data_IF_060594593269
#
_entry.id   IF_060594593269
#
_cell.length_a   1.000
_cell.length_b   1.000
_cell.length_c   1.000
_cell.angle_alpha   90.00
_cell.angle_beta   90.00
_cell.angle_gamma   90.00
#
_symmetry.space_group_name_H-M   'P 1'
#
loop_
_entity.id
_entity.type
_entity.pdbx_description
1 polymer ?
#
# COMPACT_ATOMS: atom_id res chain seq x y z
N UNK A 1 3.62 6.12 -25.16
CA UNK A 1 4.95 5.07 -26.06
C UNK A 1 6.10 4.72 -25.36
N UNK A 2 6.41 5.21 -24.87
CA UNK A 2 7.95 4.78 -23.87
C UNK A 2 7.66 3.64 -23.36
N UNK A 3 6.53 3.61 -22.33
CA UNK A 3 6.10 2.79 -21.37
C UNK A 3 5.67 1.20 -22.07
N UNK A 4 4.98 1.74 -23.26
CA UNK A 4 4.92 0.08 -23.81
C UNK A 4 5.77 -0.26 -24.62
N UNK A 5 6.97 0.46 -25.29
CA UNK A 5 8.30 0.06 -26.03
C UNK A 5 9.12 -0.83 -24.69
N UNK A 6 9.37 -0.12 -23.60
CA UNK A 6 9.70 -0.67 -22.36
C UNK A 6 9.16 -2.08 -22.06
N UNK A 7 7.68 -2.56 -21.57
CA UNK A 7 6.93 -3.02 -21.61
C UNK A 7 6.79 -4.52 -22.56
N UNK A 8 7.50 -4.32 -23.62
CA UNK A 8 7.73 -4.95 -24.95
C UNK A 8 9.44 -5.61 -25.16
N UNK A 9 9.89 -5.19 -24.31
CA UNK A 9 11.14 -5.93 -23.82
C UNK A 9 11.09 -7.05 -23.78
N UNK A 10 11.99 -8.14 -24.64
CA UNK A 10 12.06 -9.52 -24.32
C UNK A 10 12.42 -9.60 -22.76
N UNK A 11 13.38 -8.97 -21.93
CA UNK A 11 13.48 -9.45 -20.49
C UNK A 11 12.29 -8.86 -19.85
N UNK A 12 11.62 -8.30 -19.90
CA UNK A 12 10.43 -7.70 -18.76
C UNK A 12 9.49 -8.47 -19.29
N UNK A 13 9.23 -8.69 -20.70
CA UNK A 13 8.57 -10.07 -20.75
C UNK A 13 8.09 -11.14 -20.58
N UNK A 14 9.65 -11.74 -20.15
CA UNK A 14 9.72 -13.49 -19.53
C UNK A 14 9.35 -13.41 -18.11
N UNK A 15 10.01 -12.07 -17.77
CA UNK A 15 9.71 -11.57 -15.79
C UNK A 15 8.12 -11.64 -15.83
N UNK A 16 7.38 -10.63 -16.58
CA UNK A 16 5.48 -10.64 -16.73
C UNK A 16 4.89 -11.97 -16.85
N UNK A 17 5.19 -12.61 -17.80
CA UNK A 17 4.89 -13.88 -17.98
C UNK A 17 5.43 -15.18 -16.93
N UNK A 18 6.54 -15.23 -16.12
CA UNK A 18 6.58 -16.06 -14.90
C UNK A 18 5.59 -15.51 -13.82
N UNK A 19 4.92 -14.19 -13.69
CA UNK A 19 4.01 -13.71 -12.63
C UNK A 19 3.01 -13.71 -13.31
N UNK A 20 2.63 -14.42 -14.07
CA UNK A 20 1.35 -14.56 -14.40
C UNK A 20 0.48 -13.33 -15.24
N UNK A 21 1.24 -12.70 -15.94
CA UNK A 21 0.71 -11.34 -16.62
C UNK A 21 0.80 -11.49 -18.14
N UNK A 22 -0.25 -10.98 -18.51
CA UNK A 22 -0.60 -11.35 -19.97
C UNK A 22 -0.07 -11.04 -20.71
N UNK A 23 0.91 -10.63 -21.93
CA UNK A 23 1.56 -10.22 -22.92
C UNK A 23 0.58 -8.73 -23.25
N UNK A 24 -0.92 -8.71 -24.03
CA UNK A 24 -1.63 -8.56 -24.19
C UNK A 24 -3.21 -8.54 -23.58
N UNK A 25 -3.36 -7.47 -22.90
CA UNK A 25 -4.38 -7.28 -22.16
C UNK A 25 -5.77 -6.94 -23.07
N UNK A 26 -5.73 -6.21 -24.21
CA UNK A 26 -6.42 -5.59 -25.14
C UNK A 26 -6.96 -7.08 -26.28
N UNK A 27 -5.84 -8.01 -26.80
CA UNK A 27 -6.03 -9.07 -27.54
C UNK A 27 -7.36 -9.78 -27.02
N UNK A 28 -6.68 -9.96 -25.77
CA UNK A 28 -8.04 -10.88 -24.52
C UNK A 28 -9.06 -10.12 -24.25
N UNK A 29 -9.19 -8.96 -23.99
CA UNK A 29 -10.49 -8.42 -24.20
C UNK A 29 -11.98 -8.32 -25.21
N UNK A 30 -10.64 -8.16 -26.40
CA UNK A 30 -11.31 -8.06 -27.65
C UNK A 30 -11.50 -9.47 -27.81
N UNK A 31 -10.88 -10.64 -28.01
CA UNK A 31 -11.33 -12.04 -28.14
C UNK A 31 -12.46 -12.25 -26.84
N UNK A 32 -12.63 -11.37 -25.63
CA UNK A 32 -13.83 -12.50 -24.98
C UNK A 32 -15.59 -10.89 -25.06
N UNK A 33 -15.04 -10.01 -25.88
CA UNK A 33 -16.28 -9.46 -26.49
C UNK A 33 -16.20 -8.20 -25.12
N UNK A 34 -15.42 -8.37 -24.61
CA UNK A 34 -15.48 -7.16 -23.55
C UNK A 34 -15.02 -5.59 -23.67
N UNK A 35 -13.81 -5.63 -24.81
CA UNK A 35 -13.59 -4.64 -25.17
C UNK A 35 -14.67 -3.58 -25.91
N UNK A 36 -15.31 -2.25 -25.55
CA UNK A 36 -15.72 -0.95 -25.97
C UNK A 36 -15.07 0.20 -26.15
N UNK A 37 -14.84 0.63 -27.27
CA UNK A 37 -14.16 1.88 -27.98
C UNK A 37 -14.37 2.51 -26.88
N UNK A 38 -15.66 3.21 -26.20
CA UNK A 38 -15.82 4.34 -25.24
C UNK A 38 -15.11 3.47 -23.63
N UNK A 39 -14.78 2.35 -23.34
CA UNK A 39 -14.68 1.88 -22.36
C UNK A 39 -13.83 2.38 -21.94
N UNK A 40 -12.34 3.12 -21.90
CA UNK A 40 -11.23 3.43 -21.10
C UNK A 40 -12.03 4.50 -20.47
N UNK A 41 -12.62 5.78 -21.37
CA UNK A 41 -13.11 6.72 -20.59
C UNK A 41 -13.94 6.21 -19.60
N UNK A 42 -15.22 5.82 -19.97
CA UNK A 42 -16.11 5.31 -18.87
C UNK A 42 -15.22 4.65 -17.49
N UNK A 43 -13.86 3.68 -17.79
CA UNK A 43 -13.31 3.61 -16.47
C UNK A 43 -12.89 4.60 -16.05
N UNK A 44 -12.26 5.46 -16.54
CA UNK A 44 -11.68 6.47 -15.88
C UNK A 44 -12.39 7.31 -15.30
N UNK A 45 -13.86 7.82 -16.17
CA UNK A 45 -14.98 8.65 -15.05
C UNK A 45 -15.51 7.67 -13.82
N UNK A 46 -15.82 6.53 -14.04
CA UNK A 46 -16.27 5.86 -12.85
C UNK A 46 -14.99 5.83 -11.87
N UNK A 47 -13.45 5.44 -12.28
CA UNK A 47 -12.15 5.80 -11.12
C UNK A 47 -12.04 6.79 -10.28
N UNK A 48 -12.54 8.07 -10.74
CA UNK A 48 -12.44 9.59 -10.67
C UNK A 48 -13.71 9.68 -9.86
N UNK A 49 -14.78 9.22 -9.85
CA UNK A 49 -16.09 9.27 -9.16
C UNK A 49 -15.90 8.64 -7.53
N UNK A 50 -15.36 7.50 -8.28
CA UNK A 50 -15.17 6.47 -7.01
C UNK A 50 -14.16 6.91 -5.92
N UNK A 51 -13.22 7.28 -6.45
CA UNK A 51 -11.72 7.36 -5.96
C UNK A 51 -12.59 8.98 -4.69
N UNK A 52 -13.39 9.80 -5.35
CA UNK A 52 -13.90 11.27 -4.62
C UNK A 52 -14.53 10.54 -3.35
N UNK A 53 -15.85 9.84 -3.94
CA UNK A 53 -16.84 8.68 -2.90
C UNK A 53 -16.02 8.00 -1.74
N UNK A 54 -15.23 7.42 -2.39
CA UNK A 54 -14.64 6.36 -1.11
C UNK A 54 -13.54 7.25 -0.74
N UNK A 55 -12.73 8.14 -0.75
CA UNK A 55 -12.25 9.00 -0.13
C UNK A 55 -12.84 10.06 1.37
N UNK A 56 -14.03 10.59 0.86
CA UNK A 56 -15.11 11.07 1.50
C UNK A 56 -15.30 10.45 2.70
N UNK A 57 -15.76 8.92 2.17
CA UNK A 57 -16.62 7.95 2.83
C UNK A 57 -15.54 7.50 4.38
N UNK A 58 -14.11 7.24 3.54
CA UNK A 58 -13.24 6.73 4.57
C UNK A 58 -12.81 7.67 5.40
N UNK A 59 -12.76 9.42 5.22
CA UNK A 59 -12.40 10.25 6.02
C UNK A 59 -13.40 10.38 7.03
N UNK A 60 -14.51 10.73 6.54
CA UNK A 60 -15.31 10.63 7.37
C UNK A 60 -15.38 9.62 8.57
N UNK A 61 -15.68 8.04 8.25
CA UNK A 61 -15.23 6.85 8.67
C UNK A 61 -14.03 6.42 9.54
N UNK A 62 -12.85 7.33 9.09
CA UNK A 62 -11.96 7.50 10.13
C UNK A 62 -12.00 7.96 11.15
N UNK A 63 -12.45 9.53 10.71
CA UNK A 63 -12.72 10.42 11.72
C UNK A 63 -13.82 9.92 12.98
N UNK A 64 -14.82 9.33 12.92
CA UNK A 64 -15.96 9.07 13.29
C UNK A 64 -15.06 7.31 14.46
N UNK A 65 -14.70 6.63 13.52
CA UNK A 65 -13.66 5.39 14.42
C UNK A 65 -12.79 6.30 15.23
N UNK A 66 -11.83 7.21 14.95
CA UNK A 66 -11.04 8.03 16.04
C UNK A 66 -11.38 8.69 16.61
N UNK A 67 -12.18 9.36 17.12
CA UNK A 67 -13.28 9.91 18.09
C UNK A 67 -13.43 8.62 18.96
N UNK A 68 -14.07 7.32 18.88
CA UNK A 68 -14.63 6.30 19.56
C UNK A 68 -13.36 5.56 19.99
N UNK A 69 -12.27 4.92 19.36
CA UNK A 69 -11.13 4.81 19.69
C UNK A 69 -10.15 5.66 20.68
N UNK A 70 -10.29 7.06 20.65
CA UNK A 70 -10.02 7.83 21.40
C UNK A 70 -10.51 8.42 22.48
N UNK A 71 -11.85 8.19 22.63
CA UNK A 71 -12.59 7.77 23.86
C UNK A 71 -11.93 6.79 24.89
N UNK A 72 -12.09 5.36 23.74
CA UNK A 72 -11.47 3.98 24.54
C UNK A 72 -10.04 4.36 24.85
N UNK A 73 -9.14 4.96 24.35
CA UNK A 73 -7.73 5.27 24.56
C UNK A 73 -7.65 6.40 25.78
N UNK A 74 -8.49 6.85 25.71
CA UNK A 74 -8.26 8.23 26.92
C UNK A 74 -7.43 7.81 28.09
N UNK A 75 -8.14 6.86 29.31
CA UNK A 75 -7.34 5.95 30.01
C UNK A 75 -5.97 4.95 29.68
N UNK A 76 -5.73 5.22 28.60
CA UNK A 76 -4.31 4.11 28.41
C UNK A 76 -3.00 4.89 28.76
N UNK A 77 -2.45 4.45 29.20
CA UNK A 77 -0.91 4.85 29.74
C UNK A 77 0.37 4.73 28.52
N UNK A 78 0.86 5.90 27.90
CA UNK A 78 1.61 6.33 26.66
C UNK A 78 2.46 4.71 26.97
N UNK A 79 3.20 4.05 28.21
CA UNK A 79 3.60 3.11 28.40
C UNK A 79 2.97 1.76 27.15
N UNK A 80 1.98 1.65 27.36
CA UNK A 80 1.12 0.64 26.40
C UNK A 80 1.46 0.84 24.64
N UNK A 81 1.20 2.48 24.92
CA UNK A 81 1.74 2.93 23.40
C UNK A 81 2.67 3.12 22.53
N UNK A 82 3.67 2.43 23.35
CA UNK A 82 4.78 2.49 23.12
C UNK A 82 5.26 0.97 22.91
N UNK A 83 4.85 -0.14 23.63
CA UNK A 83 4.84 -1.75 23.27
C UNK A 83 3.70 -1.95 22.07
N UNK A 84 2.42 -1.08 21.83
CA UNK A 84 2.18 -1.49 20.58
C UNK A 84 3.01 -1.25 19.35
N UNK A 85 4.01 -0.37 19.39
CA UNK A 85 5.23 -0.15 18.39
C UNK A 85 5.63 -1.24 18.47
N UNK A 86 6.23 -2.46 19.25
CA UNK A 86 7.36 -3.20 19.23
C UNK A 86 6.32 -4.54 18.87
N UNK A 87 4.70 -4.65 19.33
CA UNK A 87 3.61 -5.41 18.83
C UNK A 87 3.54 -5.70 17.73
N UNK A 88 3.66 -4.03 16.86
CA UNK A 88 3.26 -3.67 15.71
C UNK A 88 4.17 -4.69 14.22
N UNK A 89 5.59 -4.29 14.74
CA UNK A 89 6.32 -4.94 14.18
C UNK A 89 6.76 -6.33 14.10
N UNK A 90 6.37 -7.27 15.55
CA UNK A 90 6.38 -8.24 15.40
C UNK A 90 5.26 -9.08 14.37
N UNK A 91 3.76 -8.30 14.48
CA UNK A 91 2.87 -8.75 13.74
C UNK A 91 3.02 -8.44 12.34
N UNK A 92 4.27 -7.70 11.93
CA UNK A 92 4.29 -7.33 10.95
C UNK A 92 5.58 -8.26 9.78
N UNK A 93 6.29 -9.15 11.01
CA UNK A 93 7.41 -10.16 11.00
C UNK A 93 6.10 -10.91 10.38
N UNK A 94 5.10 -11.35 11.40
CA UNK A 94 4.18 -12.90 11.32
C UNK A 94 3.58 -12.38 9.60
N UNK A 95 3.11 -10.95 9.28
CA UNK A 95 2.43 -10.63 7.88
C UNK A 95 3.08 -11.23 6.86
N UNK A 96 4.81 -10.94 6.95
CA UNK A 96 5.96 -11.15 5.69
C UNK A 96 5.86 -12.61 5.64
N UNK A 97 5.71 -13.48 6.73
CA UNK A 97 5.97 -14.97 6.51
C UNK A 97 4.67 -15.60 6.16
N UNK A 98 3.29 -15.41 6.36
CA UNK A 98 2.34 -15.52 6.09
C UNK A 98 2.14 -14.98 4.61
N UNK A 99 2.58 -14.26 4.11
CA UNK A 99 2.93 -13.55 2.59
C UNK A 99 3.15 -14.74 1.74
N UNK A 100 5.00 -14.87 2.52
CA UNK A 100 5.52 -15.90 1.66
C UNK A 100 5.15 -17.44 1.81
N UNK A 101 4.65 -18.21 2.80
CA UNK A 101 4.20 -18.96 3.41
C UNK A 101 2.88 -19.87 2.75
N UNK A 102 1.88 -18.87 3.43
CA UNK A 102 0.70 -19.33 2.99
C UNK A 102 -0.06 -18.21 2.25
N UNK A 103 -0.46 -17.36 2.12
CA UNK A 103 -1.26 -16.37 0.91
C UNK A 103 -0.83 -14.80 1.18
N UNK A 104 -0.19 -14.47 0.00
CA UNK A 104 -0.26 -13.00 -0.22
C UNK A 104 -0.70 -11.96 -0.12
N UNK A 105 -2.30 -11.97 -0.20
CA UNK A 105 -3.65 -11.23 0.15
C UNK A 105 -3.59 -11.23 1.86
N UNK A 106 -3.33 -12.18 2.71
CA UNK A 106 -3.66 -12.40 3.93
C UNK A 106 -2.81 -11.27 4.55
N UNK A 107 -1.43 -11.78 4.27
CA UNK A 107 -0.32 -10.81 4.70
C UNK A 107 -0.56 -9.28 3.89
N UNK A 108 -1.52 -8.79 2.80
CA UNK A 108 -1.44 -7.67 3.19
C UNK A 108 -2.68 -7.27 3.91
N UNK A 109 -3.41 -7.80 4.18
CA UNK A 109 -4.73 -7.61 5.01
C UNK A 109 -4.10 -7.39 6.83
N UNK A 110 -3.24 -8.12 7.46
CA UNK A 110 -2.49 -7.85 8.10
C UNK A 110 -1.92 -6.66 8.39
N UNK A 111 -1.03 -6.62 7.52
CA UNK A 111 -0.48 -5.34 7.03
C UNK A 111 -1.31 -4.18 7.11
N UNK A 112 -2.26 -3.85 6.36
CA UNK A 112 -3.85 -3.11 6.05
C UNK A 112 -3.87 -2.46 7.66
N UNK A 113 -4.33 -3.97 8.82
CA UNK A 113 -5.02 -3.75 10.13
C UNK A 113 -3.22 -2.58 10.94
N UNK A 114 -2.41 -3.01 10.93
CA UNK A 114 -1.37 -2.51 11.35
C UNK A 114 -1.43 -1.41 11.38
N UNK A 115 -1.55 -0.44 9.36
CA UNK A 115 -1.49 0.82 9.34
C UNK A 115 -2.68 1.48 9.54
N UNK A 116 -3.68 0.89 9.79
CA UNK A 116 -5.09 1.45 10.38
C UNK A 116 -4.85 1.92 12.22
N UNK A 117 -4.27 0.89 12.68
CA UNK A 117 -4.09 1.26 13.88
C UNK A 117 -2.71 1.94 14.51
N UNK A 118 -2.29 2.20 13.18
CA UNK A 118 -0.82 3.25 13.15
C UNK A 118 -1.59 4.78 13.16
N UNK A 119 -2.44 5.15 11.75
CA UNK A 119 -3.05 6.43 11.91
C UNK A 119 -3.87 6.50 12.49
N UNK A 120 -4.54 5.44 13.59
CA UNK A 120 -5.98 5.92 14.60
C UNK A 120 -4.74 6.06 16.21
N UNK A 121 -3.47 5.72 15.93
CA UNK A 121 -2.41 6.16 17.11
C UNK A 121 -2.32 7.86 16.81
N UNK A 122 -2.05 7.90 15.66
CA UNK A 122 -1.18 9.50 14.81
C UNK A 122 -2.73 10.49 15.30
N UNK A 123 -3.91 10.14 14.83
CA UNK A 123 -4.53 10.62 14.99
C UNK A 123 -5.26 11.23 16.68
N UNK A 124 -5.60 10.79 17.70
CA UNK A 124 -5.14 10.26 18.68
C UNK A 124 -4.36 11.24 19.23
N UNK A 125 -2.98 11.22 18.88
CA UNK A 125 -1.78 12.09 19.59
C UNK A 125 -1.86 13.56 18.74
N UNK A 126 -2.36 13.69 17.65
CA UNK A 126 -2.77 14.71 17.18
C UNK A 126 -3.77 15.37 18.00
N UNK A 127 -4.78 14.79 17.94
CA UNK A 127 -6.48 15.40 18.66
C UNK A 127 -6.01 15.95 20.01
N UNK A 128 -5.09 15.02 20.85
CA UNK A 128 -4.82 15.06 22.06
C UNK A 128 -4.10 16.74 22.56
N UNK A 129 -2.95 16.63 21.93
CA UNK A 129 -1.46 17.70 21.90
C UNK A 129 -1.88 18.73 20.88
N UNK A 130 -3.00 18.89 19.87
CA UNK A 130 -3.17 20.45 19.01
C UNK A 130 -1.97 20.33 18.20
N UNK A 131 -1.20 19.51 18.31
CA UNK A 131 -0.31 19.74 16.84
C UNK A 131 -0.43 19.41 15.33
N UNK A 132 -0.34 20.55 14.67
CA UNK A 132 -0.44 20.95 13.37
C UNK A 132 0.67 19.91 12.30
N UNK A 133 1.59 19.71 12.90
CA UNK A 133 2.61 18.91 11.67
C UNK A 133 1.66 17.70 12.15
N UNK A 134 1.37 16.77 13.12
CA UNK A 134 0.50 15.16 13.30
C UNK A 134 -0.31 15.19 12.52
N UNK A 135 -1.19 16.21 11.98
CA UNK A 135 -2.51 16.60 10.82
C UNK A 135 -1.74 15.88 9.68
N UNK A 136 -0.95 16.44 9.12
CA UNK A 136 -0.14 16.21 7.68
C UNK A 136 0.23 14.46 7.67
N UNK A 137 0.91 14.79 9.01
CA UNK A 137 1.40 12.83 9.03
C UNK A 137 0.46 11.82 8.98
N UNK A 138 -0.97 12.10 9.40
CA UNK A 138 -1.90 11.43 9.36
C UNK A 138 -2.50 11.42 8.33
N UNK A 139 -2.56 12.44 7.84
CA UNK A 139 -3.16 12.41 6.42
C UNK A 139 -2.61 11.40 5.36
N UNK A 140 -1.64 11.45 5.16
CA UNK A 140 -0.51 10.53 4.35
C UNK A 140 -0.46 9.30 4.57
N UNK A 141 -0.40 8.93 6.27
CA UNK A 141 -0.93 7.53 6.82
C UNK A 141 -1.94 6.78 6.10
N UNK A 142 -3.06 8.41 6.07
CA UNK A 142 -4.46 7.67 6.01
C UNK A 142 -4.62 7.03 4.69
N UNK A 143 -3.72 7.94 3.33
CA UNK A 143 -3.59 8.08 2.20
C UNK A 143 -3.06 6.41 1.54
N UNK A 144 -1.97 6.09 2.32
CA UNK A 144 -1.48 5.17 2.67
C UNK A 144 -1.90 3.74 2.68
N UNK A 145 -3.13 3.81 3.86
CA UNK A 145 -4.05 2.97 4.26
C UNK A 145 -4.91 2.79 3.44
N UNK A 146 -5.79 3.81 2.30
CA UNK A 146 -6.41 3.45 1.93
C UNK A 146 -5.81 2.68 0.41
N UNK A 147 -4.49 2.80 0.02
CA UNK A 147 -3.86 2.15 -1.00
C UNK A 147 -3.65 1.30 -0.89
N UNK A 148 -3.20 0.84 0.49
CA UNK A 148 -3.67 -1.04 1.09
C UNK A 148 -5.11 -1.32 0.79
N UNK A 149 -6.28 -0.93 1.13
CA UNK A 149 -7.18 -1.53 1.07
C UNK A 149 -7.59 -1.63 -0.49
N UNK A 150 -7.23 -0.81 -1.36
CA UNK A 150 -6.76 -0.82 -3.02
C UNK A 150 -6.55 -2.01 -3.36
N UNK A 151 -5.46 -2.41 -2.97
CA UNK A 151 -4.56 -3.51 -3.37
C UNK A 151 -5.16 -4.29 -2.60
N UNK A 152 -5.89 -5.05 -1.13
CA UNK A 152 -6.81 -6.14 -0.91
C UNK A 152 -7.92 -6.56 -1.91
N UNK A 153 -8.50 -5.59 -2.14
CA UNK A 153 -9.84 -5.04 -3.48
C UNK A 153 -9.11 -5.65 -4.98
N UNK A 154 -7.75 -5.41 -5.13
CA UNK A 154 -7.32 -5.99 -6.28
C UNK A 154 -6.49 -7.24 -6.77
N UNK A 155 -6.40 -7.81 -4.86
CA UNK A 155 -6.16 -8.88 -5.20
C UNK A 155 -7.09 -10.00 -4.30
N UNK A 156 -8.04 -9.37 -4.14
CA UNK A 156 -9.07 -10.36 -3.54
C UNK A 156 -9.88 -11.52 -4.69
N UNK A 157 -9.23 -11.39 -5.89
CA UNK A 157 -9.82 -12.52 -6.67
C UNK A 157 -8.54 -13.43 -6.49
N UNK A 158 -7.68 -13.39 -6.19
CA UNK A 158 -6.34 -14.57 -6.01
C UNK A 158 -6.58 -15.22 -4.87
N UNK A 159 -6.92 -14.58 -3.43
CA UNK A 159 -7.59 -15.30 -2.32
C UNK A 159 -8.49 -15.89 -2.94
N UNK A 160 -9.93 -15.26 -3.52
CA UNK A 160 -10.75 -16.63 -3.62
C UNK A 160 -10.44 -17.77 -4.50
N UNK A 161 -9.61 -17.88 -5.63
CA UNK A 161 -9.32 -19.05 -6.14
C UNK A 161 -8.35 -19.30 -5.32
N UNK A 162 -7.25 -19.01 -4.68
CA UNK A 162 -6.49 -20.24 -3.24
C UNK A 162 -7.69 -20.36 -2.34
N UNK A 163 -8.54 -19.66 -1.82
CA UNK A 163 -9.63 -20.40 -0.82
C UNK A 163 -10.12 -21.52 -1.26
N UNK A 164 -10.71 -21.46 -2.38
CA UNK A 164 -11.78 -22.70 -3.39
C UNK A 164 -10.68 -23.75 -3.63
N UNK A 165 -9.49 -23.63 -4.02
CA UNK A 165 -8.10 -24.74 -4.43
C UNK A 165 -8.34 -25.13 -2.92
N UNK A 166 -8.17 -24.79 -2.10
CA UNK A 166 -7.46 -25.46 -0.66
C UNK A 166 -8.70 -26.45 -0.55
N UNK A 167 -9.78 -25.79 -0.50
CA UNK A 167 -11.14 -27.21 -0.23
C UNK A 167 -11.27 -28.06 -0.95
N UNK A 168 -10.52 -28.13 -2.33
CA UNK A 168 -10.62 -28.91 -3.58
C UNK A 168 -9.54 -29.95 -3.53
N UNK A 169 -8.50 -30.34 -2.74
CA UNK A 169 -7.88 -31.36 -2.74
C UNK A 169 -7.43 -31.75 -1.21
N UNK A 170 -7.50 -32.85 -1.19
CA UNK A 170 -7.46 -33.65 0.11
C UNK A 170 -5.77 -34.05 0.74
N UNK A 171 -5.17 -33.67 -0.17
CA UNK A 171 -3.57 -33.46 0.24
C UNK A 171 -3.24 -32.03 0.69
N UNK A 172 -2.43 -32.26 1.43
CA UNK A 172 -1.87 -30.55 2.34
C UNK A 172 -0.75 -30.14 1.55
N UNK A 173 -0.88 -30.47 0.05
CA UNK A 173 -0.37 -29.37 -0.58
C UNK A 173 -1.30 -27.80 -1.02
N UNK A 174 -0.45 -26.83 -0.51
CA UNK A 174 -1.08 -25.51 -0.62
C UNK A 174 -0.62 -25.01 -2.20
N UNK A 175 -1.39 -24.61 -2.77
CA UNK A 175 -1.67 -24.28 -4.03
C UNK A 175 -0.55 -23.01 -4.15
N UNK A 176 0.45 -22.55 -5.45
CA UNK A 176 1.05 -21.53 -5.80
C UNK A 176 0.15 -20.36 -5.62
N UNK A 177 0.14 -19.40 -4.73
CA UNK A 177 -0.73 -18.21 -4.82
C UNK A 177 -0.31 -17.40 -5.57
N UNK A 178 -0.83 -16.54 -6.66
CA UNK A 178 -0.51 -15.73 -7.56
C UNK A 178 -0.40 -14.21 -6.41
N UNK A 179 -0.71 -14.29 -5.62
CA UNK A 179 -0.78 -12.59 -5.21
C UNK A 179 0.72 -12.95 -3.75
N UNK A 180 1.56 -14.36 -4.04
CA UNK A 180 2.42 -14.06 -3.16
C UNK A 180 3.59 -12.98 -2.89
N UNK A 181 3.90 -12.51 -4.71
CA UNK A 181 5.19 -11.70 -5.25
C UNK A 181 4.56 -10.47 -4.65
N UNK A 182 3.25 -10.17 -5.00
CA UNK A 182 2.60 -8.54 -4.41
C UNK A 182 2.17 -8.60 -2.79
N UNK A 183 2.15 -9.53 -2.42
CA UNK A 183 1.73 -9.76 -0.78
C UNK A 183 3.38 -9.48 -0.42
N UNK A 184 4.19 -10.21 -0.40
CA UNK A 184 5.42 -9.91 0.54
C UNK A 184 6.03 -8.87 -0.40
N UNK A 185 5.31 -7.80 -1.55
CA UNK A 185 6.60 -6.50 -1.62
C UNK A 185 5.76 -5.94 -0.75
N UNK A 186 4.49 -5.79 -0.71
CA UNK A 186 3.98 -4.79 0.19
C UNK A 186 3.88 -5.08 1.28
N UNK A 187 4.40 -6.30 2.02
CA UNK A 187 4.37 -6.97 3.88
C UNK A 187 5.45 -5.72 3.82
N UNK A 188 6.65 -5.85 2.93
CA UNK A 188 7.44 -5.48 3.20
C UNK A 188 7.77 -3.92 3.47
N UNK A 189 6.99 -3.28 2.38
CA UNK A 189 7.14 -1.81 2.24
C UNK A 189 6.29 -1.41 3.40
N UNK A 190 4.79 -1.82 4.10
CA UNK A 190 4.28 -1.55 5.01
C UNK A 190 5.41 -2.22 6.21
N UNK A 191 6.22 -2.93 6.33
CA UNK A 191 7.46 -2.92 7.09
C UNK A 191 8.37 -1.82 7.48
N UNK A 192 9.03 -0.69 6.56
CA UNK A 192 9.35 0.47 6.45
C UNK A 192 8.32 1.28 6.60
N UNK A 193 7.13 1.82 6.10
CA UNK A 193 6.44 2.92 6.82
C UNK A 193 6.14 2.22 8.02
N UNK A 194 5.97 1.64 8.87
CA UNK A 194 5.97 1.33 9.90
C UNK A 194 6.82 1.70 11.08
N UNK A 195 8.12 0.96 10.45
CA UNK A 195 9.19 1.41 11.49
C UNK A 195 9.31 3.06 11.54
N UNK A 196 9.08 3.84 10.99
CA UNK A 196 8.91 5.73 11.27
C UNK A 196 7.77 6.52 11.67
N UNK A 197 7.30 7.02 12.63
CA UNK A 197 6.62 7.48 13.40
C UNK A 197 6.88 9.31 12.20
N UNK A 198 7.93 9.84 12.38
CA UNK A 198 8.40 10.74 10.89
C UNK A 198 8.48 10.69 9.55
N UNK A 199 7.56 11.09 8.96
CA UNK A 199 7.60 11.33 7.68
C UNK A 199 8.29 12.61 7.57
N UNK A 200 9.27 12.32 6.05
CA UNK A 200 10.46 13.11 5.72
C UNK A 200 9.60 14.30 5.87
N UNK A 201 8.98 15.52 6.40
CA UNK A 201 8.87 16.55 6.38
C UNK A 201 10.24 17.69 7.12
N UNK A 202 11.12 16.80 7.34
CA UNK A 202 12.61 17.64 7.50
C UNK A 202 13.33 18.28 6.61
N UNK A 203 13.06 18.33 5.04
CA UNK A 203 13.41 18.76 4.15
C UNK A 203 12.27 18.97 3.27
N UNK A 204 12.21 20.26 3.21
CA UNK A 204 11.01 20.80 2.16
C UNK A 204 11.10 20.65 0.90
N UNK A 205 12.09 20.70 0.39
CA UNK A 205 12.95 19.98 -0.77
C UNK A 205 12.21 19.13 -1.45
N UNK A 206 12.94 17.76 -0.40
CA UNK A 206 12.80 16.23 -0.66
C UNK A 206 10.72 16.35 -0.63
N UNK A 207 10.22 16.92 -0.05
CA UNK A 207 8.67 16.76 -0.01
C UNK A 207 8.11 16.98 -1.30
N UNK A 208 8.50 18.42 -1.29
CA UNK A 208 8.02 19.04 -2.66
C UNK A 208 8.41 18.30 -4.05
N UNK A 209 10.11 17.46 -4.35
CA UNK A 209 10.12 16.70 -5.54
C UNK A 209 9.39 15.33 -5.68
N UNK A 210 9.13 14.77 -4.37
CA UNK A 210 8.15 13.59 -3.70
C UNK A 210 7.12 13.64 -4.38
N UNK A 211 6.70 14.81 -4.13
CA UNK A 211 4.72 15.08 -4.53
C UNK A 211 4.75 15.29 -6.04
N UNK A 212 5.79 15.66 -6.59
CA UNK A 212 5.73 16.08 -8.02
C UNK A 212 6.13 14.81 -8.64
N UNK A 213 7.33 13.55 -7.76
CA UNK A 213 7.58 12.56 -8.75
C UNK A 213 5.67 11.69 -8.59
N UNK A 214 5.40 11.79 -7.43
CA UNK A 214 4.05 10.87 -7.59
C UNK A 214 3.06 11.20 -8.45
N UNK A 215 3.06 12.49 -8.33
CA UNK A 215 1.84 13.26 -9.38
C UNK A 215 1.96 12.50 -10.82
N UNK A 216 3.64 12.79 -10.92
CA UNK A 216 3.91 12.75 -12.44
C UNK A 216 4.12 10.81 -12.80
N UNK A 217 4.14 9.81 -11.64
CA UNK A 217 3.84 8.72 -11.90
C UNK A 217 2.34 8.06 -12.22
N UNK A 218 1.16 9.14 -11.22
CA UNK A 218 -0.18 8.95 -11.19
C UNK A 218 -0.57 9.28 -12.57
N UNK A 219 -0.49 10.71 -13.47
CA UNK A 219 -0.42 10.87 -14.53
C UNK A 219 0.14 10.08 -15.59
N UNK A 220 1.33 9.15 -15.67
CA UNK A 220 1.64 8.52 -16.49
C UNK A 220 0.90 7.31 -16.31
N UNK A 221 0.81 6.31 -14.89
CA UNK A 221 0.33 5.12 -14.72
C UNK A 221 -1.49 5.08 -15.26
N UNK A 222 -1.62 5.92 -15.18
CA UNK A 222 -3.58 6.28 -15.35
C UNK A 222 -3.89 5.60 -16.69
N UNK A 223 -2.74 6.44 -18.14
CA UNK A 223 -3.26 5.52 -19.46
C UNK A 223 -2.79 4.49 -19.58
N UNK A 224 -1.59 3.72 -18.42
CA UNK A 224 -0.92 2.57 -19.01
C UNK A 224 -1.75 1.84 -17.89
N UNK A 225 -2.41 2.21 -17.53
CA UNK A 225 -3.53 1.10 -16.44
C UNK A 225 -4.31 0.98 -17.33
N UNK A 226 -5.24 1.59 -17.99
CA UNK A 226 -6.50 1.60 -18.95
C UNK A 226 -5.91 0.77 -19.73
N UNK A 227 -4.85 0.27 -20.12
CA UNK A 227 -4.56 -0.55 -21.00
C UNK A 227 -4.20 -1.71 -20.91
N UNK A 228 -3.31 -1.97 -18.87
CA UNK A 228 -2.69 -3.37 -19.06
C UNK A 228 -3.46 -3.15 -17.43
N UNK A 229 -4.51 -3.65 -17.32
CA UNK A 229 -5.05 -3.76 -15.99
C UNK A 229 -4.57 -4.61 -15.13
N UNK A 230 -3.92 -5.59 -15.57
CA UNK A 230 -3.33 -6.37 -14.80
C UNK A 230 -1.87 -6.41 -14.27
N UNK A 231 -1.18 -4.79 -14.41
CA UNK A 231 -0.16 -4.81 -14.32
C UNK A 231 -0.09 -3.07 -12.95
N UNK A 232 -1.76 -3.22 -12.77
CA UNK A 232 -2.06 -2.29 -11.74
C UNK A 232 -1.11 -2.33 -10.26
N UNK A 233 -1.27 -4.09 -9.72
CA UNK A 233 -0.57 -3.95 -8.49
C UNK A 233 0.91 -3.44 -8.30
N UNK A 234 1.75 -3.73 -9.62
CA UNK A 234 3.10 -3.14 -9.93
C UNK A 234 3.10 -1.92 -10.15
N UNK A 235 2.25 -1.31 -10.50
CA UNK A 235 2.55 0.39 -10.56
C UNK A 235 2.17 1.23 -8.77
N UNK A 236 1.16 0.36 -8.45
CA UNK A 236 0.94 0.57 -6.89
C UNK A 236 2.11 0.31 -5.70
N UNK A 237 2.75 -0.79 -6.09
CA UNK A 237 3.96 -1.20 -5.28
C UNK A 237 5.05 -0.40 -6.08
N UNK A 238 5.16 0.24 -7.15
CA UNK A 238 6.28 1.47 -7.38
C UNK A 238 6.10 2.62 -6.76
N UNK A 239 4.58 3.56 -6.58
CA UNK A 239 4.35 4.18 -5.83
C UNK A 239 4.56 4.22 -4.18
N UNK A 240 4.18 3.12 -3.75
CA UNK A 240 4.12 2.33 -2.22
C UNK A 240 6.26 2.53 -2.14
N UNK A 241 6.76 1.41 -3.23
CA UNK A 241 8.32 2.05 -2.95
C UNK A 241 9.10 3.12 -2.73
N UNK A 242 8.73 4.12 -3.92
CA UNK A 242 9.14 5.50 -3.68
C UNK A 242 8.61 6.28 -2.18
N UNK A 243 7.39 6.27 -2.02
CA UNK A 243 7.37 6.49 -0.86
C UNK A 243 7.84 5.86 0.65
N UNK A 244 8.03 4.70 0.45
CA UNK A 244 8.91 3.82 1.56
C UNK A 244 10.47 4.20 1.66
N UNK A 245 11.18 4.68 0.61
CA UNK A 245 12.46 4.71 -0.03
C UNK A 245 12.79 6.22 0.27
N UNK A 246 11.60 6.64 -0.14
CA UNK A 246 11.76 8.60 0.61
C UNK A 246 11.45 8.66 2.09
N UNK A 247 11.13 7.41 2.96
CA UNK A 247 10.70 7.64 3.97
C UNK A 247 12.25 7.13 4.92
N UNK A 248 13.30 6.22 4.46
CA UNK A 248 14.50 6.25 4.57
C UNK A 248 15.41 6.98 5.00
N UNK A 249 16.06 7.89 4.29
CA UNK A 249 17.07 9.20 4.60
C UNK A 249 16.63 10.17 5.98
N UNK A 250 15.65 10.19 5.98
CA UNK A 250 15.29 10.98 7.52
C UNK A 250 16.15 9.77 9.11
N UNK A 251 16.13 8.22 8.72
CA UNK A 251 16.80 7.45 9.33
C UNK A 251 18.15 7.47 9.60
N UNK A 252 18.85 7.80 8.82
CA UNK A 252 20.52 8.17 8.64
C UNK A 252 20.74 9.40 9.36
N UNK A 253 20.34 10.40 9.08
CA UNK A 253 20.50 11.55 9.71
C UNK A 253 20.13 11.29 10.98
N UNK A 254 18.63 10.88 11.87
CA UNK A 254 18.86 10.82 12.84
C UNK A 254 20.05 10.11 13.49
N UNK A 255 19.68 8.98 13.06
CA UNK A 255 20.93 8.54 13.77
C UNK A 255 22.12 8.71 14.10
N UNK A 256 22.79 9.60 12.69
CA UNK A 256 24.27 10.28 13.00
C UNK A 256 23.88 11.18 13.95
N UNK A 257 22.66 12.24 14.04
CA UNK A 257 22.72 13.18 14.96
C UNK A 257 22.72 12.55 16.58
N UNK A 258 22.08 11.52 16.48
CA UNK A 258 22.51 10.69 18.22
C UNK A 258 23.02 10.08 18.63
N UNK A 259 23.88 9.77 17.50
CA UNK A 259 25.71 9.38 17.94
C UNK A 259 26.00 10.54 18.41
N UNK A 260 26.28 11.50 17.61
CA UNK A 260 27.03 12.89 17.83
C UNK A 260 26.52 13.62 19.32
N UNK A 261 25.17 13.30 19.46
CA UNK A 261 25.01 14.04 21.02
C UNK A 261 25.68 13.29 21.94
N UNK A 262 25.50 11.76 22.14
CA UNK A 262 26.19 11.00 22.85
C UNK A 262 27.35 11.00 23.22
N UNK A 263 28.13 11.46 22.27
CA UNK A 263 29.84 12.17 21.96
C UNK A 263 30.33 13.32 22.73
N UNK A 264 29.26 14.27 22.84
CA UNK A 264 29.10 15.24 23.65
C UNK A 264 28.55 14.85 25.45
#
# INVERSE_FOLDING_TARGET
MILHTAANLKPVKRILRNIGVPPDDIDELVEKELWLQLLPMMLCVSAWFITILHTYIAHYGFAAFSRLIGLACFWVPQTFLNFGRAFQLALNLVSILVALSVCGTIGICISYILLIAKVMRLYYVSAKYGMKTEWSKYNIYFILALIYMWLIIINAPALVVWATGVHLRSSFQLLDDPSRISGFLSTMLAAVLLLKDSFPQESYSVAVGMRWTIYLISVIMLPFCLIHIYRINAAVHLVLGLVAVASLPGMVILRANKDRAKDE
#
